data_IF_056462892801
#
_entry.id   IF_056462892801
#
_cell.length_a   1.000
_cell.length_b   1.000
_cell.length_c   1.000
_cell.angle_alpha   90.00
_cell.angle_beta   90.00
_cell.angle_gamma   90.00
#
_symmetry.space_group_name_H-M   'P 1'
#
loop_
_entity.id
_entity.type
_entity.pdbx_description
1 polymer ?
#
# COMPACT_ATOMS: atom_id res chain seq x y z
N UNK A 1 -2.04 0.86 -16.18
CA UNK A 1 -1.73 2.48 -16.10
C UNK A 1 -3.61 3.37 -16.08
N UNK A 2 -4.31 2.85 -16.93
CA UNK A 2 -5.97 3.73 -16.94
C UNK A 2 -6.49 3.32 -15.42
N UNK A 3 -6.65 2.06 -15.34
CA UNK A 3 -7.19 1.47 -13.78
C UNK A 3 -6.60 1.96 -12.85
N UNK A 4 -4.97 2.02 -12.58
CA UNK A 4 -4.34 2.71 -11.49
C UNK A 4 -4.75 4.46 -11.48
N UNK A 5 -4.53 5.36 -13.02
CA UNK A 5 -5.12 6.53 -12.55
C UNK A 5 -6.78 7.00 -12.04
N UNK A 6 -8.13 5.79 -12.43
CA UNK A 6 -9.07 5.82 -11.93
C UNK A 6 -8.68 5.86 -10.63
N UNK A 7 -8.34 4.62 -10.02
CA UNK A 7 -8.40 4.38 -8.67
C UNK A 7 -7.80 5.65 -7.61
N UNK A 8 -6.32 5.59 -8.38
CA UNK A 8 -5.83 7.25 -7.50
C UNK A 8 -6.82 7.84 -7.47
N UNK A 9 -7.76 8.44 -8.31
CA UNK A 9 -8.27 9.65 -8.45
C UNK A 9 -10.02 9.30 -7.21
N UNK A 10 -10.19 8.43 -7.78
CA UNK A 10 -11.21 8.07 -6.59
C UNK A 10 -10.96 7.78 -5.21
N UNK A 11 -9.56 7.26 -4.89
CA UNK A 11 -9.12 7.53 -3.36
C UNK A 11 -8.90 9.03 -3.19
N UNK A 12 -8.81 10.17 -4.04
CA UNK A 12 -8.23 11.15 -3.66
C UNK A 12 -9.58 12.28 -3.27
N UNK A 13 -10.50 11.41 -4.22
CA UNK A 13 -12.45 11.71 -3.94
C UNK A 13 -13.08 11.68 -2.91
N UNK A 14 -12.43 10.43 -2.00
CA UNK A 14 -13.08 9.63 -1.01
C UNK A 14 -12.23 10.57 0.40
N UNK A 15 -11.01 10.58 0.18
CA UNK A 15 -10.05 11.21 1.00
C UNK A 15 -10.83 13.07 1.08
N UNK A 16 -11.23 13.51 0.07
CA UNK A 16 -11.76 14.81 0.32
C UNK A 16 -12.83 14.84 1.08
N UNK A 17 -13.89 13.55 0.83
CA UNK A 17 -14.89 13.63 1.40
C UNK A 17 -15.26 13.40 2.85
N UNK A 18 -14.21 12.17 3.06
CA UNK A 18 -14.12 12.21 4.38
C UNK A 18 -13.47 13.12 5.63
N UNK A 19 -12.41 14.32 4.73
CA UNK A 19 -12.28 15.62 5.29
C UNK A 19 -13.35 16.73 5.23
N UNK A 20 -14.47 16.80 5.15
CA UNK A 20 -15.33 17.65 4.46
C UNK A 20 -14.47 18.69 4.17
N UNK A 21 -14.35 18.44 3.40
CA UNK A 21 -13.80 19.59 2.19
C UNK A 21 -14.99 19.80 1.43
N UNK A 22 -14.62 21.64 1.41
CA UNK A 22 -15.42 22.81 1.74
C UNK A 22 -15.00 24.16 0.77
N UNK A 23 -15.04 24.25 -0.67
CA UNK A 23 -14.95 25.66 -1.00
C UNK A 23 -16.05 26.54 -1.16
N UNK A 24 -16.02 28.10 -0.56
CA UNK A 24 -16.76 28.93 -0.48
C UNK A 24 -15.93 30.06 -1.91
N UNK A 25 -17.08 30.60 -2.17
CA UNK A 25 -16.57 31.43 -3.53
C UNK A 25 -17.04 33.35 -2.70
N UNK A 26 -17.77 33.55 -1.79
CA UNK A 26 -17.88 34.84 -1.31
C UNK A 26 -17.75 34.53 0.57
N UNK A 27 -17.19 35.08 0.94
CA UNK A 27 -15.46 35.25 0.83
C UNK A 27 -15.15 34.30 0.41
N UNK A 28 -14.13 34.03 -0.69
CA UNK A 28 -13.42 33.10 -1.18
C UNK A 28 -12.07 32.51 0.01
N UNK A 29 -13.03 30.75 0.35
CA UNK A 29 -12.56 30.55 1.48
C UNK A 29 -12.16 28.72 1.43
N UNK A 30 -11.20 28.25 1.35
CA UNK A 30 -11.15 27.28 1.90
C UNK A 30 -11.04 26.14 2.81
N UNK A 31 -11.53 25.39 3.02
CA UNK A 31 -11.50 24.89 4.43
C UNK A 31 -11.56 23.40 4.44
N UNK A 32 -11.18 22.87 5.09
CA UNK A 32 -10.87 21.37 5.56
C UNK A 32 -10.76 20.94 6.82
N UNK A 33 -11.65 21.48 7.66
CA UNK A 33 -11.99 21.15 8.86
C UNK A 33 -11.50 19.71 9.87
N UNK A 34 -11.89 18.80 9.17
CA UNK A 34 -11.38 17.66 9.50
C UNK A 34 -10.27 16.77 8.41
N UNK A 35 -9.04 17.31 8.04
CA UNK A 35 -8.19 16.84 7.35
C UNK A 35 -7.58 15.79 8.40
N UNK A 36 -7.50 15.94 9.51
CA UNK A 36 -6.50 14.74 10.28
C UNK A 36 -7.32 13.59 10.32
N UNK A 37 -8.91 13.47 9.97
CA UNK A 37 -9.32 11.88 9.77
C UNK A 37 -9.06 11.54 8.42
N UNK A 38 -8.84 12.31 7.46
CA UNK A 38 -8.32 11.58 5.97
C UNK A 38 -7.42 11.18 5.67
N UNK A 39 -6.34 12.45 6.67
CA UNK A 39 -4.96 11.93 6.67
C UNK A 39 -5.02 10.54 7.49
N UNK A 40 -5.42 10.50 8.49
CA UNK A 40 -5.05 9.15 9.63
C UNK A 40 -5.38 8.15 8.56
N UNK A 41 -6.78 7.92 7.79
CA UNK A 41 -7.01 7.24 6.76
C UNK A 41 -6.30 6.62 5.94
N UNK A 42 -5.50 7.89 5.56
CA UNK A 42 -4.24 7.30 4.04
C UNK A 42 -3.37 6.98 4.55
N UNK A 43 -2.34 7.15 6.07
CA UNK A 43 -1.52 6.59 6.58
C UNK A 43 -1.83 4.99 7.02
N UNK A 44 -3.30 4.77 7.19
CA UNK A 44 -3.35 3.42 7.60
C UNK A 44 -3.45 2.49 6.12
N UNK A 45 -4.29 3.05 5.44
CA UNK A 45 -4.53 2.58 3.87
C UNK A 45 -2.60 2.33 3.35
N UNK A 46 -1.97 3.44 3.58
CA UNK A 46 -0.35 3.02 3.09
C UNK A 46 0.13 2.33 3.93
N UNK A 47 0.05 2.20 5.41
CA UNK A 47 0.51 1.67 6.08
C UNK A 47 0.29 0.03 5.91
N UNK A 48 -1.05 -0.47 5.47
CA UNK A 48 -1.81 -1.85 4.63
C UNK A 48 -0.59 -2.08 3.53
N UNK A 49 -0.20 -1.53 2.66
CA UNK A 49 0.10 -1.76 1.07
C UNK A 49 1.63 -1.72 1.34
N UNK A 50 2.06 -1.32 2.36
CA UNK A 50 3.91 -1.35 2.70
C UNK A 50 4.25 -2.74 3.18
N UNK A 51 3.22 -3.46 4.08
CA UNK A 51 2.78 -4.46 5.10
C UNK A 51 2.54 -5.64 4.33
N UNK A 52 2.00 -5.46 3.26
CA UNK A 52 1.63 -6.62 2.44
C UNK A 52 2.81 -6.75 1.26
N UNK A 53 3.39 -5.41 1.09
CA UNK A 53 4.47 -5.68 0.09
C UNK A 53 5.64 -5.93 0.75
N UNK A 54 5.88 -5.85 2.18
CA UNK A 54 7.54 -6.30 2.77
C UNK A 54 7.14 -7.73 2.96
N UNK A 55 6.26 -8.20 3.17
CA UNK A 55 5.16 -9.86 3.93
C UNK A 55 5.29 -10.29 2.53
N UNK A 56 5.57 -9.85 1.46
CA UNK A 56 5.54 -10.71 0.09
C UNK A 56 6.89 -10.80 -0.43
N UNK A 57 7.60 -9.91 -0.33
CA UNK A 57 9.44 -9.83 -0.59
C UNK A 57 9.99 -11.08 0.74
N UNK A 58 9.75 -10.65 1.82
CA UNK A 58 10.00 -12.00 2.67
C UNK A 58 9.80 -13.28 2.05
N UNK A 59 8.11 -13.45 1.66
CA UNK A 59 7.75 -14.52 1.46
C UNK A 59 8.89 -15.40 0.43
N UNK A 60 9.31 -14.03 -0.55
CA UNK A 60 9.93 -14.85 -2.09
C UNK A 60 11.32 -14.77 -1.64
N UNK A 61 12.17 -14.06 -0.87
CA UNK A 61 13.33 -14.64 0.07
C UNK A 61 13.38 -15.91 0.95
N UNK A 62 12.70 -16.39 1.58
CA UNK A 62 11.99 -17.16 2.42
C UNK A 62 11.86 -18.70 1.22
N UNK A 63 11.24 -18.51 0.76
CA UNK A 63 10.87 -19.42 -1.08
C UNK A 63 12.71 -20.07 -1.49
N UNK A 64 13.32 -18.71 -2.07
CA UNK A 64 14.03 -19.11 -2.62
C UNK A 64 15.35 -19.74 -1.49
N UNK A 65 15.44 -19.37 -0.41
CA UNK A 65 16.22 -19.88 0.32
C UNK A 65 15.80 -21.54 0.76
N UNK A 66 14.94 -21.62 0.81
CA UNK A 66 14.34 -23.32 1.48
C UNK A 66 14.38 -23.87 -0.16
N UNK A 67 14.49 -23.23 -1.10
CA UNK A 67 14.45 -23.74 -2.91
C UNK A 67 16.11 -24.80 -2.37
N UNK A 68 17.28 -23.73 -1.95
CA UNK A 68 18.51 -23.40 -2.15
C UNK A 68 18.81 -24.83 -1.42
N UNK A 69 18.18 -24.99 -0.44
CA UNK A 69 18.34 -26.05 0.93
C UNK A 69 18.37 -27.60 0.17
N UNK A 70 16.68 -27.60 -0.54
CA UNK A 70 16.24 -28.53 -1.14
C UNK A 70 17.54 -29.30 -2.36
N UNK A 71 18.12 -27.98 -2.92
CA UNK A 71 18.98 -28.45 -3.88
C UNK A 71 20.25 -29.13 -3.19
N UNK A 72 20.47 -28.44 -2.45
CA UNK A 72 21.55 -28.65 -1.66
C UNK A 72 21.92 -30.34 -1.15
N UNK A 73 20.73 -30.73 -0.52
CA UNK A 73 20.35 -31.81 -0.18
C UNK A 73 20.39 -32.73 -1.14
N UNK A 74 19.42 -32.87 -2.01
CA UNK A 74 19.62 -33.75 -3.35
C UNK A 74 21.04 -33.88 -3.89
N UNK A 75 21.80 -32.78 -4.47
CA UNK A 75 23.33 -32.80 -4.65
C UNK A 75 24.27 -33.70 -3.86
N UNK A 76 23.91 -33.45 -2.58
CA UNK A 76 24.71 -34.13 -1.48
C UNK A 76 24.54 -35.71 -1.64
N UNK A 77 22.85 -35.84 -1.43
CA UNK A 77 22.73 -37.55 -1.56
C UNK A 77 23.17 -38.06 -2.91
N UNK A 78 22.92 -37.53 -4.23
CA UNK A 78 23.65 -37.95 -5.22
C UNK A 78 25.06 -38.37 -5.23
N UNK A 79 25.91 -37.70 -4.39
CA UNK A 79 27.31 -37.56 -4.00
C UNK A 79 27.65 -38.62 -3.24
N UNK A 80 27.04 -39.19 -2.92
CA UNK A 80 27.08 -40.30 -1.40
C UNK A 80 26.77 -41.57 -2.64
#
# INVERSE_FOLDING_TARGET
MKTTIIACVLLFVFLLYVGHFSITIKPFTVQLPYWHRSLGLFLLILSFIVYNAGEHAKGYVDGLKEGERKVLELLKKKTE
#
